data_IF_497485068973
#
_entry.id   IF_497485068973
#
_cell.length_a   1.000
_cell.length_b   1.000
_cell.length_c   1.000
_cell.angle_alpha   90.00
_cell.angle_beta   90.00
_cell.angle_gamma   90.00
#
_symmetry.space_group_name_H-M   'P 1'
#
loop_
_entity.id
_entity.type
_entity.pdbx_description
1 polymer ?
#
# COMPACT_ATOMS: atom_id res chain seq x y z
N UNK A 1 0.35 14.26 -7.79
CA UNK A 1 -0.03 13.30 -7.21
C UNK A 1 0.49 12.40 -8.76
N UNK A 2 1.46 11.06 -8.12
CA UNK A 2 1.70 10.07 -9.55
C UNK A 2 1.37 8.50 -8.93
N UNK A 3 1.19 8.16 -9.45
CA UNK A 3 0.53 6.80 -9.68
C UNK A 3 1.79 5.77 -9.48
N UNK A 4 0.78 5.00 -8.44
CA UNK A 4 2.29 3.65 -7.81
C UNK A 4 1.63 2.23 -8.36
N UNK A 5 2.59 1.29 -8.49
CA UNK A 5 1.52 0.07 -8.61
C UNK A 5 3.05 -0.54 -7.78
N UNK A 6 2.95 -1.50 -6.65
CA UNK A 6 3.39 -2.42 -5.96
C UNK A 6 2.89 -3.63 -6.16
N UNK A 7 3.72 -4.93 -6.76
CA UNK A 7 3.40 -6.08 -7.33
C UNK A 7 3.24 -7.02 -6.58
N UNK A 8 4.21 -6.75 -5.51
CA UNK A 8 4.52 -7.67 -3.90
C UNK A 8 5.29 -6.38 -3.65
N UNK A 9 4.79 -6.24 -1.65
CA UNK A 9 5.26 -5.89 -0.60
C UNK A 9 5.17 -6.87 0.28
N UNK A 10 6.30 -7.37 1.04
CA UNK A 10 6.06 -8.68 2.11
C UNK A 10 6.36 -7.71 3.59
N UNK A 11 5.62 -8.00 4.44
CA UNK A 11 5.10 -7.75 5.64
C UNK A 11 4.81 -8.30 6.47
N UNK A 12 4.82 -8.32 8.00
CA UNK A 12 4.14 -9.20 8.94
C UNK A 12 3.06 -9.51 8.93
N UNK A 13 2.22 -8.63 8.14
CA UNK A 13 1.13 -9.33 8.20
C UNK A 13 0.58 -10.17 7.09
N UNK A 14 1.59 -10.25 5.47
CA UNK A 14 1.52 -10.80 4.92
C UNK A 14 1.93 -10.07 3.31
N UNK A 15 1.72 -11.05 2.30
CA UNK A 15 2.26 -10.19 1.09
C UNK A 15 0.82 -9.67 0.85
N UNK A 16 1.35 -8.18 -0.05
CA UNK A 16 0.67 -7.68 -0.11
C UNK A 16 0.81 -7.19 -1.99
N UNK A 17 -0.58 -7.10 -2.56
CA UNK A 17 -0.24 -5.93 -3.91
C UNK A 17 -1.03 -5.07 -3.72
N UNK A 18 -0.48 -3.86 -4.17
CA UNK A 18 -1.09 -2.41 -4.14
C UNK A 18 -0.72 -1.71 -4.93
N UNK A 19 -2.04 -0.88 -5.37
CA UNK A 19 -1.94 0.04 -6.38
C UNK A 19 -2.71 2.02 -5.75
N UNK A 20 -2.31 2.71 -5.90
CA UNK A 20 -2.74 3.86 -5.90
C UNK A 20 -2.15 5.44 -6.21
N UNK A 21 -2.20 6.66 -5.79
CA UNK A 21 -1.52 7.60 -6.09
C UNK A 21 -1.15 8.51 -4.71
N UNK A 22 0.24 9.04 -4.93
CA UNK A 22 0.59 9.42 -3.59
C UNK A 22 1.30 10.59 -4.36
N UNK A 23 1.98 11.62 -3.40
CA UNK A 23 2.67 12.94 -3.72
C UNK A 23 3.80 12.84 -3.39
N UNK A 24 4.69 12.90 -4.53
CA UNK A 24 6.12 12.99 -3.94
C UNK A 24 6.99 14.06 -3.42
N UNK A 25 6.14 15.27 -3.69
CA UNK A 25 6.29 16.43 -3.22
C UNK A 25 6.14 16.92 -1.78
N UNK A 26 5.20 16.33 -1.20
CA UNK A 26 5.13 16.51 0.07
C UNK A 26 4.70 15.08 1.06
N UNK A 27 5.75 13.85 0.67
CA UNK A 27 5.32 12.91 0.78
C UNK A 27 5.12 12.66 2.25
N UNK A 28 3.74 12.32 2.76
CA UNK A 28 3.32 12.09 3.72
C UNK A 28 1.88 10.80 3.65
N UNK A 29 1.86 9.70 5.28
CA UNK A 29 1.07 9.03 5.21
C UNK A 29 -0.87 9.33 4.24
N UNK A 30 -0.52 10.91 4.54
CA UNK A 30 -2.39 11.72 4.34
C UNK A 30 -2.32 12.00 2.71
N UNK A 31 -0.94 11.82 2.40
CA UNK A 31 -1.16 12.37 0.74
C UNK A 31 -1.38 10.96 -0.31
N UNK A 32 -1.16 9.41 0.15
CA UNK A 32 -1.47 8.23 -0.29
C UNK A 32 -2.74 7.93 -0.19
N UNK A 33 -3.34 7.87 -1.92
CA UNK A 33 -4.85 7.38 -1.56
C UNK A 33 -4.68 6.32 -2.32
N UNK A 34 -5.45 4.97 -1.27
CA UNK A 34 -5.18 4.17 -2.63
C UNK A 34 -6.33 3.40 -3.32
N UNK A 35 -5.89 3.04 -4.37
CA UNK A 35 -7.12 2.73 -5.44
C UNK A 35 -7.37 1.16 -5.10
N UNK A 36 -6.53 -0.04 -5.50
CA UNK A 36 -6.52 -1.15 -4.95
C UNK A 36 -5.75 -1.68 -3.73
N UNK A 37 -5.80 -2.64 -3.37
CA UNK A 37 -5.44 -3.71 -2.17
C UNK A 37 -5.68 -5.23 -2.11
N UNK A 38 -4.56 -5.64 -2.37
CA UNK A 38 -4.60 -7.00 -2.40
C UNK A 38 -3.90 -7.86 -1.08
N UNK A 39 -4.07 -8.99 -0.27
CA UNK A 39 -3.44 -10.01 -0.16
C UNK A 39 -2.97 -11.41 -0.69
N UNK A 40 -1.75 -11.82 -0.93
CA UNK A 40 -2.12 -13.11 -1.31
C UNK A 40 -2.45 -14.18 -0.18
N UNK A 41 -3.19 -14.65 -0.77
CA UNK A 41 -4.33 -16.38 -0.14
C UNK A 41 -3.66 -17.31 -0.55
N UNK A 42 -4.15 -18.44 -0.37
CA UNK A 42 -4.00 -19.57 -0.89
C UNK A 42 -3.77 -20.21 -2.35
N UNK A 43 -5.27 -19.53 -3.44
CA UNK A 43 -5.53 -19.60 -4.20
C UNK A 43 -4.84 -18.37 -4.74
N UNK A 44 -4.41 -16.99 -4.45
CA UNK A 44 -4.37 -16.36 -5.35
C UNK A 44 -4.27 -15.16 -4.84
N UNK A 45 -4.42 -13.79 -5.44
CA UNK A 45 -4.85 -12.36 -4.88
C UNK A 45 -6.12 -12.19 -4.44
N UNK A 46 -6.45 -11.96 -3.10
CA UNK A 46 -7.67 -11.59 -2.15
C UNK A 46 -7.66 -10.14 -2.49
N UNK A 47 -8.37 -9.41 -2.80
CA UNK A 47 -9.16 -8.15 -2.76
C UNK A 47 -9.89 -7.76 -1.46
N UNK A 48 -9.30 -6.56 -0.16
CA UNK A 48 -9.54 -6.40 0.79
C UNK A 48 -10.73 -5.50 0.35
N UNK A 49 -11.89 -5.48 1.49
CA UNK A 49 -12.58 -4.68 1.22
C UNK A 49 -12.61 -4.26 2.36
N UNK A 50 -12.43 -2.48 1.73
CA UNK A 50 -11.82 -1.24 3.04
C UNK A 50 -13.44 -1.09 3.87
N UNK A 51 -14.43 -1.33 3.35
CA UNK A 51 -15.31 -1.31 4.48
C UNK A 51 -15.54 -1.53 5.01
N UNK A 52 -14.89 -2.66 5.49
CA UNK A 52 -14.70 -3.42 6.68
C UNK A 52 -14.04 -3.15 8.01
N UNK A 53 -14.21 -2.91 9.07
CA UNK A 53 -13.52 -2.17 10.00
C UNK A 53 -11.89 -3.45 10.80
N UNK A 54 -11.85 -3.99 10.14
CA UNK A 54 -10.54 -4.80 10.68
C UNK A 54 -9.33 -4.76 9.12
N UNK A 55 -9.68 -4.81 7.94
CA UNK A 55 -9.35 -4.13 7.00
C UNK A 55 -8.82 -2.61 7.11
N UNK A 56 -9.73 -1.69 7.08
CA UNK A 56 -9.83 -0.78 8.06
C UNK A 56 -8.15 -0.10 8.72
N UNK A 57 -7.98 -1.31 9.80
CA UNK A 57 -6.92 -0.89 11.11
C UNK A 57 -5.69 -1.52 10.40
N UNK A 58 -6.00 -2.89 9.24
CA UNK A 58 -4.55 -3.07 8.64
C UNK A 58 -4.20 -2.04 7.62
N UNK A 59 -5.13 -1.79 7.05
CA UNK A 59 -4.55 -0.42 6.26
C UNK A 59 -3.56 0.71 6.91
N UNK A 60 -3.73 0.72 7.96
CA UNK A 60 -3.66 2.06 9.20
C UNK A 60 -2.26 1.81 8.69
N UNK A 61 -2.19 0.44 9.05
CA UNK A 61 -0.62 -0.17 9.62
C UNK A 61 0.39 -0.24 8.48
N UNK A 62 -0.21 -0.50 7.59
CA UNK A 62 0.40 -0.65 6.07
C UNK A 62 1.21 0.74 5.43
N UNK A 63 0.12 1.77 5.73
CA UNK A 63 0.08 3.02 5.02
C UNK A 63 1.65 3.41 5.32
N UNK A 64 2.17 3.37 6.50
CA UNK A 64 3.66 3.74 6.88
C UNK A 64 4.87 3.23 6.13
N UNK A 65 4.11 1.38 5.86
CA UNK A 65 5.48 1.23 5.47
C UNK A 65 5.29 1.15 4.08
N UNK A 66 4.18 1.69 3.40
CA UNK A 66 4.15 2.12 1.52
C UNK A 66 4.82 3.56 1.83
N UNK A 67 4.76 4.10 2.91
CA UNK A 67 5.11 6.01 2.63
C UNK A 67 6.70 5.89 2.45
N UNK A 68 7.05 4.69 3.75
CA UNK A 68 8.73 4.60 3.70
C UNK A 68 9.27 3.36 2.09
N UNK A 69 8.58 2.56 1.66
CA UNK A 69 8.66 1.75 0.41
C UNK A 69 8.86 2.49 -0.77
N UNK A 70 7.64 3.51 -0.98
CA UNK A 70 7.90 4.32 -1.79
C UNK A 70 8.69 5.65 -1.95
N UNK A 71 9.19 6.16 -0.48
CA UNK A 71 10.59 7.15 -0.49
C UNK A 71 11.87 6.65 -0.70
N UNK A 72 11.93 5.31 -0.52
CA UNK A 72 13.18 4.39 -0.93
C UNK A 72 13.18 4.19 -2.50
N UNK A 73 12.21 3.65 -3.22
CA UNK A 73 11.72 3.80 -4.29
C UNK A 73 12.23 5.21 -5.32
N UNK A 74 11.92 5.92 -4.72
CA UNK A 74 12.10 7.25 -5.11
C UNK A 74 13.38 7.97 -4.92
N UNK A 75 14.03 8.00 -3.88
CA UNK A 75 15.34 7.94 -3.88
C UNK A 75 16.45 7.31 -4.37
N UNK A 76 16.40 6.58 -4.82
CA UNK A 76 16.92 5.33 -6.04
C UNK A 76 17.53 6.46 -7.24
N UNK A 77 17.22 7.66 -7.00
CA UNK A 77 17.67 8.40 -9.11
C UNK A 77 19.51 9.22 -8.36
#
# INVERSE_FOLDING_TARGET
MQLFSITRINTDFGIFRISGQWSIQNPTVNSITLNSIEIMGTDGWVLLNKKSKSNTKLISYLLPLLLSHLLLKNNTV
#
